data_IF_567190875819
#
_entry.id   IF_567190875819
#
_cell.length_a   1.000
_cell.length_b   1.000
_cell.length_c   1.000
_cell.angle_alpha   90.00
_cell.angle_beta   90.00
_cell.angle_gamma   90.00
#
_symmetry.space_group_name_H-M   'P 1'
#
loop_
_entity.id
_entity.type
_entity.pdbx_description
1 polymer ?
#
# COMPACT_ATOMS: atom_id res chain seq x y z
N UNK A 1 -10.13 14.95 -13.40
CA UNK A 1 -9.38 15.53 -12.21
C UNK A 1 -9.43 14.16 -11.50
N UNK A 2 -10.49 13.15 -11.12
CA UNK A 2 -10.06 12.14 -10.79
C UNK A 2 -8.70 11.18 -11.30
N UNK A 3 -8.77 11.08 -12.44
CA UNK A 3 -6.80 10.87 -12.96
C UNK A 3 -5.92 11.19 -12.30
N UNK A 4 -5.73 12.79 -12.33
CA UNK A 4 -4.45 13.04 -11.95
C UNK A 4 -4.61 12.75 -10.22
N UNK A 5 -5.80 13.04 -9.48
CA UNK A 5 -5.91 12.46 -8.22
C UNK A 5 -5.12 11.14 -8.01
N UNK A 6 -5.33 10.06 -8.83
CA UNK A 6 -4.89 8.39 -8.72
C UNK A 6 -3.63 8.57 -8.89
N UNK A 7 -3.18 9.40 -9.63
CA UNK A 7 -1.64 9.81 -10.48
C UNK A 7 -0.89 9.87 -9.22
N UNK A 8 -1.76 10.85 -8.41
CA UNK A 8 -0.59 11.63 -7.36
C UNK A 8 -0.59 10.45 -6.26
N UNK A 9 -1.74 9.77 -5.51
CA UNK A 9 -1.54 9.09 -4.44
C UNK A 9 -0.50 7.58 -4.61
N UNK A 10 -0.55 7.33 -6.31
CA UNK A 10 0.22 6.45 -6.77
C UNK A 10 1.25 6.87 -6.83
N UNK A 11 2.00 7.43 -7.38
CA UNK A 11 3.32 8.52 -7.18
C UNK A 11 3.94 8.61 -5.26
N UNK A 12 3.15 8.49 -4.85
CA UNK A 12 3.35 9.07 -3.08
C UNK A 12 3.68 7.62 -2.54
N UNK A 13 3.23 6.89 -3.02
CA UNK A 13 3.01 5.54 -2.74
C UNK A 13 4.40 4.49 -3.29
N UNK A 14 4.75 4.95 -4.21
CA UNK A 14 5.48 4.35 -5.40
C UNK A 14 6.89 5.03 -4.44
N UNK A 15 7.00 6.20 -4.46
CA UNK A 15 8.25 7.23 -3.70
C UNK A 15 8.37 6.33 -2.00
N UNK A 16 7.04 5.83 -1.05
CA UNK A 16 7.71 5.44 -0.36
C UNK A 16 7.95 3.87 -0.62
N UNK A 17 7.74 2.76 -1.53
CA UNK A 17 8.38 1.76 -1.69
C UNK A 17 9.82 1.91 -2.05
N UNK A 18 9.76 2.63 -3.01
CA UNK A 18 11.08 2.66 -3.46
C UNK A 18 12.22 3.35 -2.15
N UNK A 19 11.74 4.03 -1.70
CA UNK A 19 12.36 4.43 -0.11
C UNK A 19 12.93 3.47 0.25
N UNK A 20 11.74 2.54 1.04
CA UNK A 20 11.75 1.48 1.96
C UNK A 20 12.65 0.20 0.72
N UNK A 21 12.52 -0.28 -0.07
CA UNK A 21 13.22 -0.72 -0.93
C UNK A 21 14.87 -0.60 -0.65
N UNK A 22 14.66 0.47 -1.09
CA UNK A 22 16.78 0.85 -0.82
C UNK A 22 17.13 0.86 0.44
N UNK A 23 16.45 1.52 1.67
CA UNK A 23 16.85 1.77 2.70
C UNK A 23 16.85 0.33 3.69
N UNK A 24 15.83 -0.60 3.46
CA UNK A 24 15.94 -1.90 4.28
C UNK A 24 15.62 -3.14 3.51
N UNK A 25 14.80 -3.29 2.25
CA UNK A 25 14.65 -4.15 1.66
C UNK A 25 15.98 -5.28 0.76
N UNK A 26 16.41 -4.34 0.47
CA UNK A 26 17.51 -4.81 -0.27
C UNK A 26 18.83 -5.61 0.38
N UNK A 27 18.96 -5.05 1.79
CA UNK A 27 20.00 -5.60 2.42
C UNK A 27 19.36 -6.61 3.28
N UNK A 28 17.93 -6.58 3.64
CA UNK A 28 17.22 -7.86 3.99
C UNK A 28 17.15 -9.12 2.91
N UNK A 29 16.90 -8.62 1.76
CA UNK A 29 17.12 -9.97 0.83
C UNK A 29 18.46 -9.86 0.38
N UNK A 30 19.64 -9.69 0.74
CA UNK A 30 20.81 -9.95 0.53
C UNK A 30 21.33 -10.78 1.60
N UNK A 31 20.75 -10.65 2.86
CA UNK A 31 21.34 -11.49 4.14
C UNK A 31 20.28 -12.85 3.94
N UNK A 32 18.91 -12.92 3.47
CA UNK A 32 18.22 -13.72 2.95
C UNK A 32 19.00 -14.88 2.03
N UNK A 33 19.46 -14.25 1.04
CA UNK A 33 20.13 -15.24 -0.35
C UNK A 33 21.30 -15.62 0.41
N UNK A 34 22.20 -14.69 1.13
CA UNK A 34 23.40 -15.44 1.71
C UNK A 34 23.55 -16.83 2.50
N UNK A 35 22.10 -16.23 3.14
CA UNK A 35 21.83 -17.44 4.04
C UNK A 35 21.12 -18.64 3.38
N UNK A 36 20.30 -18.84 2.58
CA UNK A 36 20.34 -19.83 1.52
C UNK A 36 21.52 -20.16 0.99
N UNK A 37 22.21 -19.10 0.33
CA UNK A 37 23.63 -19.90 -0.58
C UNK A 37 24.03 -20.94 0.68
N UNK A 38 24.29 -20.41 1.87
CA UNK A 38 25.18 -21.26 2.97
C UNK A 38 24.06 -22.80 3.11
N UNK A 39 22.91 -22.84 3.09
CA UNK A 39 22.05 -23.85 3.03
C UNK A 39 22.27 -24.81 2.07
N UNK A 40 22.47 -24.13 1.06
CA UNK A 40 22.63 -25.14 -0.21
C UNK A 40 23.99 -25.57 -0.40
N UNK A 41 25.17 -24.95 0.19
CA UNK A 41 26.95 -25.14 0.00
C UNK A 41 26.62 -27.03 0.82
N UNK A 42 25.61 -27.06 1.34
CA UNK A 42 25.91 -28.25 2.40
C UNK A 42 25.41 -29.44 1.59
N UNK A 43 26.23 -30.16 1.52
CA UNK A 43 26.01 -31.42 0.35
C UNK A 43 25.85 -32.77 1.01
N UNK A 44 25.91 -32.84 2.75
CA UNK A 44 26.16 -33.78 3.58
C UNK A 44 24.48 -34.10 4.14
N UNK A 45 24.08 -32.98 4.22
CA UNK A 45 22.68 -32.95 4.88
C UNK A 45 21.22 -33.44 3.82
N UNK A 46 20.74 -33.99 4.31
CA UNK A 46 19.17 -34.68 3.17
C UNK A 46 18.72 -33.17 2.42
N UNK A 47 18.34 -33.46 1.41
CA UNK A 47 17.08 -32.49 1.36
C UNK A 47 15.98 -31.81 2.27
N UNK A 48 14.92 -32.34 2.77
CA UNK A 48 14.37 -31.71 3.56
C UNK A 48 14.88 -30.66 4.81
N UNK A 49 15.70 -31.06 4.86
CA UNK A 49 16.82 -29.91 6.01
C UNK A 49 17.43 -28.92 5.57
N UNK A 50 17.98 -29.16 3.84
CA UNK A 50 18.58 -27.89 3.20
C UNK A 50 17.06 -26.98 3.01
N UNK A 51 15.72 -27.73 2.52
CA UNK A 51 14.61 -27.06 2.16
C UNK A 51 14.47 -26.22 3.68
N UNK A 52 14.18 -27.08 4.80
CA UNK A 52 13.63 -25.92 6.15
C UNK A 52 14.58 -24.95 6.47
N UNK A 53 15.99 -25.08 5.94
CA UNK A 53 17.27 -24.40 6.31
C UNK A 53 16.76 -23.05 5.62
N UNK A 54 16.66 -22.78 4.03
CA UNK A 54 16.02 -21.76 3.45
C UNK A 54 14.32 -21.70 3.76
N UNK A 55 13.85 -22.32 3.81
CA UNK A 55 12.95 -21.74 4.71
C UNK A 55 12.90 -20.62 5.96
N UNK A 56 13.69 -21.32 6.79
CA UNK A 56 13.79 -20.51 8.06
C UNK A 56 14.46 -18.92 7.61
N UNK A 57 15.66 -18.96 6.73
CA UNK A 57 16.38 -17.73 6.11
C UNK A 57 15.59 -16.57 5.13
N UNK A 58 14.48 -17.38 4.33
CA UNK A 58 13.23 -16.28 4.07
C UNK A 58 12.41 -16.23 5.10
N UNK A 59 12.29 -16.42 6.66
CA UNK A 59 11.18 -16.32 7.24
C UNK A 59 11.25 -14.69 7.38
N UNK A 60 11.85 -13.81 8.02
CA UNK A 60 12.32 -12.15 7.88
C UNK A 60 11.40 -11.41 6.20
N UNK A 61 12.02 -11.49 5.68
CA UNK A 61 11.39 -11.60 4.24
C UNK A 61 9.64 -11.73 4.14
N UNK A 62 9.38 -12.80 4.49
CA UNK A 62 8.30 -13.01 4.31
C UNK A 62 7.32 -12.06 4.96
N UNK A 63 7.63 -12.31 6.32
CA UNK A 63 6.71 -11.10 7.27
C UNK A 63 7.06 -10.00 6.95
N UNK A 64 8.57 -9.23 6.79
CA UNK A 64 8.43 -7.77 6.28
C UNK A 64 7.22 -7.72 4.89
N UNK A 65 7.55 -8.24 4.12
CA UNK A 65 6.20 -8.83 2.99
C UNK A 65 4.70 -7.82 3.41
N UNK A 66 4.59 -9.85 4.50
CA UNK A 66 3.31 -8.84 4.70
C UNK A 66 2.63 -7.83 5.62
N UNK A 67 3.71 -7.58 6.23
CA UNK A 67 3.47 -5.84 7.33
C UNK A 67 3.40 -5.02 5.70
N UNK A 68 4.31 -4.97 4.92
CA UNK A 68 4.03 -3.95 3.94
C UNK A 68 2.74 -4.22 3.10
N UNK A 69 2.01 -5.48 2.89
CA UNK A 69 0.62 -5.55 2.38
C UNK A 69 -0.33 -5.47 3.11
N UNK A 70 0.26 -5.50 4.17
CA UNK A 70 -1.25 -4.80 5.46
C UNK A 70 -1.31 -3.55 5.54
N UNK A 71 -0.07 -2.86 5.49
CA UNK A 71 0.04 -0.98 5.73
C UNK A 71 -0.70 -0.34 4.19
N UNK A 72 -0.51 -0.81 3.57
CA UNK A 72 -0.54 -0.68 1.87
C UNK A 72 -2.44 -0.87 1.63
N UNK A 73 -2.66 -2.24 2.11
CA UNK A 73 -4.19 -2.23 1.74
C UNK A 73 -5.11 -1.83 3.00
N UNK A 74 -4.64 -1.41 4.17
CA UNK A 74 -5.03 -0.61 5.30
C UNK A 74 -5.34 1.03 4.79
N UNK A 75 -3.98 1.10 3.88
CA UNK A 75 -4.47 2.80 3.44
C UNK A 75 -5.50 2.79 2.03
N UNK A 76 -5.59 2.14 0.97
CA UNK A 76 -6.37 1.85 0.48
C UNK A 76 -7.65 1.92 0.70
N UNK A 77 -8.07 1.07 1.56
CA UNK A 77 -9.54 0.84 2.17
C UNK A 77 -10.17 1.99 2.97
N UNK A 78 -9.13 2.61 3.23
CA UNK A 78 -9.40 3.84 4.14
C UNK A 78 -10.12 5.32 2.67
N UNK A 79 -8.61 5.25 1.80
CA UNK A 79 -9.16 6.02 0.51
C UNK A 79 -10.26 5.71 0.17
N UNK A 80 -10.14 4.26 -0.36
CA UNK A 80 -11.47 3.68 -0.67
C UNK A 80 -12.97 4.53 -0.16
N UNK A 81 -12.86 3.72 1.12
CA UNK A 81 -14.56 4.38 2.23
C UNK A 81 -14.14 6.26 2.29
N UNK A 82 -12.82 7.03 1.86
CA UNK A 82 -13.32 8.05 2.31
C UNK A 82 -13.88 8.70 0.53
N UNK A 83 -13.68 8.02 -0.24
CA UNK A 83 -14.35 8.34 -1.46
C UNK A 83 -15.43 8.28 -1.60
N UNK A 84 -16.06 6.86 -1.02
CA UNK A 84 -17.78 6.06 -0.96
C UNK A 84 -18.23 7.19 -0.41
N UNK A 85 -17.70 7.98 1.17
CA UNK A 85 -18.38 8.77 1.77
C UNK A 85 -18.87 10.12 1.01
N UNK A 86 -18.00 10.57 0.35
CA UNK A 86 -18.24 12.29 -0.66
C UNK A 86 -19.09 11.92 -1.67
N UNK A 87 -19.51 10.65 -2.33
CA UNK A 87 -20.63 9.82 -2.64
C UNK A 87 -21.81 10.21 -2.14
N UNK A 88 -21.78 9.75 -1.07
CA UNK A 88 -23.04 9.38 -0.24
C UNK A 88 -23.34 10.79 0.35
N UNK A 89 -22.48 11.94 0.70
CA UNK A 89 -23.04 13.01 1.06
C UNK A 89 -23.20 14.33 -0.02
N UNK A 90 -22.89 13.83 -1.83
CA UNK A 90 -23.67 14.15 -2.76
C UNK A 90 -25.01 13.86 -2.98
N UNK A 91 -24.95 12.12 -2.51
CA UNK A 91 -26.53 11.81 -2.93
C UNK A 91 -27.48 12.52 -2.28
N UNK A 92 -27.20 12.38 -0.74
CA UNK A 92 -28.21 13.14 0.00
C UNK A 92 -28.70 14.20 -0.18
N UNK A 93 -27.39 14.81 -0.99
CA UNK A 93 -28.12 16.91 -1.38
C UNK A 93 -28.64 16.43 -2.53
N UNK A 94 -28.03 15.81 -3.29
CA UNK A 94 -28.52 16.01 -4.80
C UNK A 94 -30.21 15.09 -5.26
N UNK A 95 -30.07 13.87 -4.41
CA UNK A 95 -31.41 12.66 -4.23
C UNK A 95 -30.04 11.63 -5.04
N UNK A 96 -30.50 10.17 -4.41
CA UNK A 96 -30.05 9.22 -4.53
C UNK A 96 -30.11 8.84 -6.27
N UNK A 97 -31.25 9.33 -7.05
CA UNK A 97 -31.19 9.01 -8.20
C UNK A 97 -30.43 8.85 -9.17
N UNK A 98 -28.89 9.04 -9.78
CA UNK A 98 -28.18 10.15 -10.69
C UNK A 98 -28.85 10.51 -12.04
N UNK A 99 -29.88 9.60 -12.18
CA UNK A 99 -30.72 9.48 -13.79
C UNK A 99 -31.69 10.60 -13.87
N UNK A 100 -31.66 10.89 -12.64
CA UNK A 100 -32.94 12.54 -12.69
C UNK A 100 -31.86 13.83 -12.62
N UNK A 101 -30.89 13.58 -12.59
CA UNK A 101 -30.23 14.92 -12.46
C UNK A 101 -30.10 15.36 -14.08
N UNK A 102 -30.63 17.08 -14.12
CA UNK A 102 -30.29 17.61 -15.20
C UNK A 102 -28.78 17.82 -15.61
N UNK A 103 -28.57 18.39 -16.85
CA UNK A 103 -26.80 18.54 -16.88
C UNK A 103 -26.60 19.67 -15.97
N UNK A 104 -27.16 20.39 -15.61
CA UNK A 104 -26.45 21.33 -14.60
C UNK A 104 -26.12 20.56 -13.40
N UNK A 105 -27.24 19.62 -12.87
CA UNK A 105 -26.79 19.30 -11.84
C UNK A 105 -25.75 17.86 -11.54
N UNK A 106 -25.65 17.12 -12.53
CA UNK A 106 -24.49 16.55 -13.35
C UNK A 106 -22.96 16.68 -13.21
N UNK A 107 -23.15 18.08 -13.74
CA UNK A 107 -21.84 18.49 -13.59
C UNK A 107 -21.55 19.33 -12.60
N UNK A 108 -22.03 19.49 -11.98
CA UNK A 108 -21.87 20.82 -10.44
C UNK A 108 -21.96 19.55 -9.65
N UNK A 109 -22.60 17.89 -9.48
CA UNK A 109 -22.32 16.84 -8.86
C UNK A 109 -20.81 16.45 -8.66
N UNK A 110 -20.46 15.97 -10.30
CA UNK A 110 -19.07 15.83 -10.59
C UNK A 110 -17.78 16.57 -10.19
N UNK A 111 -18.23 18.04 -10.08
CA UNK A 111 -16.83 18.97 -10.01
C UNK A 111 -16.90 18.98 -8.41
N UNK A 112 -18.12 18.81 -7.44
CA UNK A 112 -18.09 18.57 -6.00
C UNK A 112 -17.63 16.69 -5.81
N UNK A 113 -17.42 16.42 -6.26
CA UNK A 113 -17.20 14.86 -5.76
C UNK A 113 -15.56 14.78 -6.37
N UNK A 114 -15.13 15.53 -7.23
CA UNK A 114 -13.92 15.50 -7.66
C UNK A 114 -12.93 16.41 -6.83
N UNK A 115 -13.49 17.41 -5.90
CA UNK A 115 -13.04 18.37 -5.08
C UNK A 115 -12.96 17.16 -3.50
N UNK A 116 -14.01 16.64 -3.53
CA UNK A 116 -13.93 16.09 -2.65
C UNK A 116 -13.38 14.83 -2.50
N UNK A 117 -12.99 13.80 -3.08
CA UNK A 117 -11.99 13.11 -3.51
C UNK A 117 -10.42 13.29 -3.72
N UNK A 118 -10.14 14.56 -4.12
CA UNK A 118 -8.93 15.54 -3.70
C UNK A 118 -8.46 15.06 -2.61
N UNK A 119 -9.34 16.24 -2.24
CA UNK A 119 -8.87 15.98 -0.21
C UNK A 119 -8.87 14.66 0.13
N UNK A 120 -9.48 13.51 -0.11
CA UNK A 120 -9.54 12.33 0.46
C UNK A 120 -8.07 11.98 0.83
N UNK A 121 -7.83 12.31 -0.76
CA UNK A 121 -6.25 12.03 -1.56
C UNK A 121 -5.19 12.31 -1.08
N UNK A 122 -4.99 13.77 -0.45
CA UNK A 122 -4.41 14.63 0.00
C UNK A 122 -4.30 14.05 1.62
N UNK A 123 -5.14 14.23 2.09
CA UNK A 123 -4.99 13.63 3.34
C UNK A 123 -4.15 12.44 3.68
N UNK A 124 -4.91 11.25 2.87
CA UNK A 124 -4.53 9.93 2.84
C UNK A 124 -2.96 9.72 2.74
N UNK A 125 -2.23 11.15 1.77
CA UNK A 125 -0.93 10.92 1.20
C UNK A 125 -0.68 11.62 2.75
N UNK A 126 -0.64 12.28 3.63
CA UNK A 126 -0.19 12.91 4.52
C UNK A 126 -0.28 11.85 5.62
N UNK A 127 -0.52 10.16 5.27
CA UNK A 127 -0.19 9.09 6.02
C UNK A 127 0.75 8.27 5.80
N UNK A 128 1.23 8.48 4.57
CA UNK A 128 2.12 7.81 4.06
C UNK A 128 3.99 7.40 4.64
N UNK A 129 4.10 9.03 5.41
CA UNK A 129 5.34 9.27 5.91
C UNK A 129 5.20 8.37 7.74
N UNK A 130 4.11 7.97 8.45
CA UNK A 130 3.82 7.67 9.32
C UNK A 130 3.75 6.03 9.03
N UNK A 131 3.21 5.57 7.48
CA UNK A 131 2.86 4.10 7.33
C UNK A 131 4.32 3.29 6.99
N UNK A 132 5.49 4.45 6.50
CA UNK A 132 6.75 4.52 6.27
C UNK A 132 7.32 3.66 7.60
N UNK A 133 7.46 4.71 8.61
CA UNK A 133 7.82 4.38 10.10
C UNK A 133 7.70 3.69 10.65
N UNK A 134 6.13 3.02 10.66
CA UNK A 134 5.52 1.77 11.33
C UNK A 134 6.38 0.62 10.56
N UNK A 135 6.50 0.47 8.90
CA UNK A 135 7.14 -0.41 8.57
C UNK A 135 8.52 -0.27 9.32
N UNK A 136 9.11 0.90 8.89
CA UNK A 136 10.94 0.64 9.50
C UNK A 136 11.06 0.15 11.19
N UNK A 137 10.36 0.52 11.67
CA UNK A 137 10.19 -0.18 13.14
C UNK A 137 10.30 -1.63 13.17
N UNK A 138 9.22 -2.06 12.44
CA UNK A 138 8.55 -3.71 12.44
C UNK A 138 10.09 -4.40 11.77
N UNK A 139 10.70 -3.68 10.71
CA UNK A 139 11.87 -4.38 10.12
C UNK A 139 12.68 -4.58 11.08
N UNK A 140 12.89 -3.36 11.73
CA UNK A 140 14.09 -3.07 12.81
C UNK A 140 13.98 -3.95 13.65
N UNK A 141 12.94 -4.94 14.24
CA UNK A 141 12.32 -5.55 15.03
C UNK A 141 12.53 -7.15 14.86
N UNK A 142 13.20 -7.53 13.48
CA UNK A 142 13.09 -8.85 12.78
C UNK A 142 14.42 -9.02 13.02
#
# INVERSE_FOLDING_TARGET
MMEETQQKVKRAVDGMIDTIDKTHLREMQRKMFECSAKCCANNSSSREVVENCVEQCNGNMRKAQGQLEMELGTLQQQLSRCAMGCYDELTKKFGPDTSKYSQTQMTEFNEKLDVCVAKCADSHIQLIPSIRDRFAKFVRSL
#
